data_IF_267950146137
#
_entry.id   IF_267950146137
#
_cell.length_a   1.000
_cell.length_b   1.000
_cell.length_c   1.000
_cell.angle_alpha   90.00
_cell.angle_beta   90.00
_cell.angle_gamma   90.00
#
_symmetry.space_group_name_H-M   'P 1'
#
loop_
_entity.id
_entity.type
_entity.pdbx_description
1 polymer ?
#
# COMPACT_ATOMS: atom_id res chain seq x y z
N UNK A 1 -26.20 -51.21 21.25
CA UNK A 1 -24.90 -50.37 21.21
C UNK A 1 -24.55 -50.18 19.62
N UNK A 2 -25.00 -49.86 18.88
CA UNK A 2 -24.64 -49.41 17.25
C UNK A 2 -25.65 -48.82 16.29
N UNK A 3 -26.47 -47.84 17.01
CA UNK A 3 -27.37 -46.76 16.49
C UNK A 3 -26.23 -45.04 16.55
N UNK A 4 -25.63 -44.75 17.41
CA UNK A 4 -25.00 -43.54 17.22
C UNK A 4 -23.91 -42.88 16.58
N UNK A 5 -22.85 -44.23 16.40
CA UNK A 5 -21.91 -43.79 15.31
C UNK A 5 -22.54 -43.16 13.90
N UNK A 6 -23.36 -43.23 13.42
CA UNK A 6 -23.75 -42.72 12.00
C UNK A 6 -24.31 -41.39 12.00
N UNK A 7 -24.61 -40.82 13.22
CA UNK A 7 -25.20 -39.10 13.21
C UNK A 7 -24.11 -38.26 13.16
N UNK A 8 -22.44 -38.63 13.21
CA UNK A 8 -21.01 -37.85 13.15
C UNK A 8 -20.53 -37.42 11.89
N UNK A 9 -20.94 -37.98 10.73
CA UNK A 9 -20.67 -38.07 9.58
C UNK A 9 -21.68 -37.37 8.88
N UNK A 10 -22.49 -36.13 9.40
CA UNK A 10 -23.19 -34.95 8.06
C UNK A 10 -21.85 -34.80 7.20
N UNK A 11 -22.01 -34.87 5.97
CA UNK A 11 -21.24 -34.61 4.87
C UNK A 11 -21.37 -32.95 5.05
N UNK A 12 -19.73 -32.72 5.15
CA UNK A 12 -19.02 -31.44 4.28
C UNK A 12 -19.84 -30.97 3.42
N UNK A 13 -20.74 -30.93 2.98
CA UNK A 13 -21.64 -30.06 1.42
C UNK A 13 -20.76 -29.06 1.10
N UNK A 14 -19.41 -28.93 0.67
CA UNK A 14 -18.84 -27.86 0.63
C UNK A 14 -20.17 -26.95 -0.87
N UNK A 15 -20.97 -26.29 -0.25
CA UNK A 15 -21.39 -25.65 -1.32
C UNK A 15 -20.86 -25.54 -2.73
N UNK A 16 -21.11 -25.32 -4.15
CA UNK A 16 -20.50 -25.28 -5.19
C UNK A 16 -20.80 -23.56 -5.13
N UNK A 17 -21.46 -22.88 -5.05
CA UNK A 17 -21.84 -21.46 -4.91
C UNK A 17 -20.48 -20.42 -4.39
N UNK A 18 -20.46 -21.07 -2.94
CA UNK A 18 -19.35 -20.41 -2.09
C UNK A 18 -17.83 -20.87 -2.70
N UNK A 19 -17.55 -22.24 -3.47
CA UNK A 19 -16.15 -22.32 -3.99
C UNK A 19 -16.10 -21.60 -5.31
N UNK A 20 -17.14 -21.05 -5.90
CA UNK A 20 -16.95 -20.54 -7.40
C UNK A 20 -17.10 -19.40 -6.86
N UNK A 21 -17.54 -18.48 -5.89
CA UNK A 21 -17.15 -17.06 -5.40
C UNK A 21 -15.83 -17.24 -5.39
N UNK A 22 -15.34 -18.37 -4.99
CA UNK A 22 -13.89 -17.66 -4.30
C UNK A 22 -12.99 -17.72 -5.42
N UNK A 23 -12.88 -18.57 -6.48
CA UNK A 23 -12.36 -18.51 -7.35
C UNK A 23 -12.32 -17.38 -8.25
N UNK A 24 -13.92 -17.04 -8.21
CA UNK A 24 -13.76 -16.00 -8.86
C UNK A 24 -13.36 -14.42 -8.47
N UNK A 25 -13.36 -14.47 -7.31
CA UNK A 25 -12.14 -13.43 -5.91
C UNK A 25 -10.96 -13.68 -6.28
N UNK A 26 -10.19 -14.57 -6.63
CA UNK A 26 -9.18 -14.90 -6.61
C UNK A 26 -8.77 -14.63 -8.30
N UNK A 27 -10.01 -14.96 -9.02
CA UNK A 27 -9.13 -14.77 -10.21
C UNK A 27 -9.65 -13.19 -10.95
N UNK A 28 -10.19 -12.48 -9.97
CA UNK A 28 -10.05 -10.97 -9.76
C UNK A 28 -9.58 -10.53 -9.58
N UNK A 29 -8.75 -10.74 -8.40
CA UNK A 29 -7.65 -10.12 -7.68
C UNK A 29 -6.51 -10.50 -8.40
N UNK A 30 -5.89 -11.54 -8.83
CA UNK A 30 -5.05 -11.87 -10.10
C UNK A 30 -4.93 -11.29 -10.74
N UNK A 31 -5.96 -10.90 -11.64
CA UNK A 31 -6.27 -9.92 -12.60
C UNK A 31 -6.05 -8.71 -12.30
N UNK A 32 -6.13 -7.99 -11.46
CA UNK A 32 -5.85 -6.60 -10.85
C UNK A 32 -4.17 -6.49 -10.14
N UNK A 33 -3.28 -7.39 -9.89
CA UNK A 33 -2.37 -7.78 -9.24
C UNK A 33 -1.44 -7.89 -10.58
N UNK A 34 -2.16 -8.51 -11.92
CA UNK A 34 -1.34 -8.35 -13.40
C UNK A 34 -1.33 -7.22 -13.92
N UNK A 35 -2.06 -6.49 -13.48
CA UNK A 35 -2.57 -5.09 -14.45
C UNK A 35 -1.48 -3.68 -14.10
N UNK A 36 -1.46 -3.94 -12.62
CA UNK A 36 -0.95 -3.38 -11.73
C UNK A 36 0.77 -3.76 -11.54
N UNK A 37 1.29 -4.59 -11.85
CA UNK A 37 2.24 -4.97 -11.46
C UNK A 37 3.44 -4.10 -12.08
N UNK A 38 3.37 -3.49 -13.16
CA UNK A 38 4.12 -2.37 -13.76
C UNK A 38 4.71 -1.16 -12.78
N UNK A 39 3.37 -1.02 -11.80
CA UNK A 39 3.07 -0.03 -10.56
C UNK A 39 4.36 -0.14 -9.75
N UNK A 40 4.75 -1.30 -9.49
CA UNK A 40 5.52 -1.88 -8.30
C UNK A 40 6.69 -1.24 -8.80
N UNK A 41 7.33 -0.64 -9.77
CA UNK A 41 8.67 -0.86 -10.35
C UNK A 41 8.44 1.10 -10.94
N UNK A 42 7.03 1.83 -10.27
CA UNK A 42 7.08 2.99 -11.11
C UNK A 42 7.96 3.95 -10.47
N UNK A 43 8.47 4.89 -11.21
CA UNK A 43 9.38 6.07 -10.55
C UNK A 43 8.41 7.04 -9.93
N UNK A 44 9.36 7.97 -9.28
CA UNK A 44 8.40 9.06 -9.03
C UNK A 44 7.92 9.91 -10.16
N UNK A 45 6.64 10.62 -10.19
CA UNK A 45 6.20 11.51 -11.22
C UNK A 45 5.18 13.24 -10.55
N UNK A 46 5.39 13.87 -11.59
CA UNK A 46 4.70 14.88 -11.35
C UNK A 46 5.45 15.85 -10.54
N UNK A 47 4.84 16.17 -9.73
CA UNK A 47 5.89 17.82 -9.02
C UNK A 47 6.96 16.81 -7.97
N UNK A 48 6.89 15.43 -7.53
CA UNK A 48 8.15 14.35 -7.28
C UNK A 48 9.51 15.30 -6.82
N UNK A 49 9.61 15.24 -7.88
CA UNK A 49 11.15 16.46 -7.72
C UNK A 49 11.00 17.51 -7.11
N UNK A 50 9.85 18.03 -6.73
CA UNK A 50 10.09 19.75 -5.55
C UNK A 50 10.17 18.75 -4.43
N UNK A 51 9.16 17.55 -4.43
CA UNK A 51 9.11 17.21 -2.98
C UNK A 51 10.02 16.60 -2.26
N UNK A 52 10.59 15.51 -3.53
CA UNK A 52 11.12 14.32 -2.76
C UNK A 52 12.88 14.27 -3.19
N UNK A 53 12.69 14.12 -5.02
CA UNK A 53 13.84 13.73 -5.24
C UNK A 53 14.85 14.37 -5.32
N UNK A 54 14.47 16.12 -5.53
CA UNK A 54 15.26 16.90 -6.09
C UNK A 54 15.58 18.47 -4.66
N UNK A 55 14.28 17.90 -3.26
CA UNK A 55 14.47 18.74 -2.69
C UNK A 55 15.63 18.79 -1.43
N UNK A 56 16.53 19.68 -1.56
CA UNK A 56 17.58 19.94 -0.90
C UNK A 56 17.65 20.26 0.69
N UNK A 57 16.12 20.50 0.92
CA UNK A 57 16.06 20.53 2.35
C UNK A 57 15.87 19.34 3.19
N UNK A 58 15.85 18.09 2.07
CA UNK A 58 15.85 16.82 3.14
C UNK A 58 17.10 15.97 2.98
N UNK A 59 18.20 16.60 2.80
CA UNK A 59 19.73 16.15 2.70
C UNK A 59 20.74 17.29 3.93
N UNK A 60 20.24 18.10 4.53
CA UNK A 60 20.91 18.31 5.65
C UNK A 60 19.97 18.32 7.28
N UNK A 61 20.38 18.87 8.39
CA UNK A 61 19.91 19.19 9.51
C UNK A 61 19.37 21.10 9.47
N UNK A 62 20.22 21.18 8.46
CA UNK A 62 19.80 23.01 8.43
C UNK A 62 18.71 22.79 7.51
N UNK A 63 18.62 21.98 6.65
CA UNK A 63 17.37 21.71 5.67
C UNK A 63 16.03 21.36 6.53
N UNK A 64 16.49 20.85 7.10
CA UNK A 64 15.07 20.22 8.25
C UNK A 64 15.05 21.55 9.22
N UNK A 65 15.60 22.43 9.40
CA UNK A 65 15.06 23.32 10.48
C UNK A 65 14.70 24.80 9.43
N UNK A 66 15.01 24.47 8.34
CA UNK A 66 14.55 25.42 7.19
C UNK A 66 13.00 25.25 7.33
N UNK A 67 12.87 23.98 7.27
CA UNK A 67 11.46 23.75 6.46
C UNK A 67 10.36 23.81 7.65
N UNK A 68 10.93 24.23 8.79
CA UNK A 68 9.92 24.79 9.54
C UNK A 68 9.89 25.93 10.05
N UNK A 69 10.97 27.07 9.64
CA UNK A 69 11.55 28.22 9.62
C UNK A 69 11.20 29.41 8.83
N UNK A 70 11.69 28.49 7.51
CA UNK A 70 11.82 29.69 6.21
C UNK A 70 10.43 29.17 5.54
N UNK A 71 9.38 30.46 5.24
CA UNK A 71 8.74 30.03 4.34
C UNK A 71 9.34 29.90 2.67
N UNK A 72 8.39 29.25 1.70
CA UNK A 72 8.92 28.92 0.34
C UNK A 72 10.07 28.05 0.79
N UNK A 73 10.77 27.55 1.77
CA UNK A 73 12.01 26.52 1.60
C UNK A 73 11.76 25.46 0.79
N UNK A 74 10.04 24.80 0.94
CA UNK A 74 9.29 23.72 0.11
C UNK A 74 8.32 24.53 -0.62
N UNK A 75 8.18 23.43 -1.86
CA UNK A 75 7.23 23.93 -2.72
C UNK A 75 5.36 24.46 -1.83
N UNK A 76 5.47 23.37 -0.73
CA UNK A 76 4.64 23.53 -0.27
C UNK A 76 4.84 23.59 1.28
N UNK A 77 3.38 24.42 2.05
CA UNK A 77 4.27 24.63 3.69
C UNK A 77 3.78 23.74 4.51
N UNK A 78 4.57 22.04 4.41
CA UNK A 78 3.82 21.18 4.91
C UNK A 78 4.82 20.45 6.08
N UNK A 79 5.40 21.24 7.06
CA UNK A 79 6.40 20.79 8.01
C UNK A 79 6.58 19.40 8.33
N UNK A 80 5.81 18.99 8.80
CA UNK A 80 5.41 17.84 9.19
C UNK A 80 5.82 16.61 7.84
N UNK A 81 4.80 16.43 7.10
CA UNK A 81 5.18 16.01 5.73
C UNK A 81 6.47 16.15 5.25
N UNK A 82 7.59 17.00 5.56
CA UNK A 82 8.85 16.79 4.91
C UNK A 82 9.75 16.31 5.80
N UNK A 83 9.59 16.78 7.19
CA UNK A 83 10.19 15.99 8.54
C UNK A 83 10.38 14.29 8.12
N UNK A 84 8.93 13.98 7.94
CA UNK A 84 8.56 12.45 7.88
C UNK A 84 10.07 12.19 6.22
N UNK A 85 9.59 13.02 5.07
CA UNK A 85 10.47 12.12 4.37
C UNK A 85 11.76 12.59 4.46
N UNK A 86 12.48 14.07 5.14
CA UNK A 86 13.82 13.73 5.71
C UNK A 86 14.10 12.65 6.66
N UNK A 87 13.19 11.95 7.25
CA UNK A 87 13.75 10.65 7.78
C UNK A 87 14.03 9.29 7.55
N UNK A 88 13.26 9.19 5.65
CA UNK A 88 12.52 8.06 4.91
C UNK A 88 14.32 8.30 4.34
N UNK A 89 14.81 9.27 3.71
CA UNK A 89 15.95 9.64 2.79
C UNK A 89 16.86 9.51 3.59
#
# INVERSE_FOLDING_TARGET
MIKETKRITGSITTNNHTFKNFSALLLFSSIVFLIYSPAINGDFVWDDDLHLTENKQLESVEGLKNIWLKLGATAQYYPLTFTSFWFEK
#
